data_IF_073520804677
#
_entry.id   IF_073520804677
#
_cell.length_a   1.000
_cell.length_b   1.000
_cell.length_c   1.000
_cell.angle_alpha   90.00
_cell.angle_beta   90.00
_cell.angle_gamma   90.00
#
_symmetry.space_group_name_H-M   'P 1'
#
loop_
_entity.id
_entity.type
_entity.pdbx_description
1 polymer ?
#
# COMPACT_ATOMS: atom_id res chain seq x y z
N UNK A 1 26.56 0.66 -18.08
CA UNK A 1 25.84 -0.56 -17.40
C UNK A 1 24.48 0.21 -16.66
N UNK A 2 22.97 0.09 -16.79
CA UNK A 2 22.42 -0.06 -16.15
C UNK A 2 22.32 -1.03 -15.00
N UNK A 3 22.38 -0.90 -13.57
CA UNK A 3 22.11 -1.79 -12.85
C UNK A 3 21.35 -2.25 -12.97
N UNK A 4 20.35 -3.44 -12.76
CA UNK A 4 19.57 -4.00 -13.01
C UNK A 4 18.72 -4.07 -11.41
N UNK A 5 18.37 -3.12 -10.91
CA UNK A 5 18.09 -3.41 -9.16
C UNK A 5 16.50 -4.05 -9.32
N UNK A 6 16.13 -4.01 -10.12
CA UNK A 6 15.03 -4.59 -10.19
C UNK A 6 14.71 -6.35 -10.80
N UNK A 7 16.23 -6.64 -11.01
CA UNK A 7 16.67 -7.85 -11.02
C UNK A 7 16.29 -8.73 -10.13
N UNK A 8 15.48 -10.07 -10.28
CA UNK A 8 14.97 -10.90 -9.04
C UNK A 8 16.13 -11.74 -9.24
N UNK A 9 16.69 -11.94 -8.19
CA UNK A 9 17.81 -12.87 -7.69
C UNK A 9 17.02 -13.88 -7.88
N UNK A 10 17.92 -14.63 -8.67
CA UNK A 10 16.76 -16.81 -9.05
C UNK A 10 17.29 -17.55 -7.57
N UNK A 11 18.30 -16.93 -6.64
CA UNK A 11 19.11 -17.69 -5.52
C UNK A 11 18.33 -16.79 -4.39
N UNK A 12 17.53 -16.12 -4.58
CA UNK A 12 17.24 -14.95 -3.32
C UNK A 12 16.23 -16.54 -2.61
N UNK A 13 15.94 -16.47 -1.43
CA UNK A 13 15.14 -17.31 -0.44
C UNK A 13 13.96 -16.86 -0.50
N UNK A 14 12.97 -17.00 -0.01
CA UNK A 14 11.90 -16.81 0.62
C UNK A 14 11.83 -15.87 1.84
N UNK A 15 12.69 -16.28 2.93
CA UNK A 15 13.06 -16.27 4.17
C UNK A 15 13.68 -14.89 3.62
N UNK A 16 14.63 -14.40 3.07
CA UNK A 16 15.51 -13.07 2.46
C UNK A 16 14.40 -11.91 2.02
N UNK A 17 13.49 -12.65 1.30
CA UNK A 17 12.30 -12.32 0.21
C UNK A 17 11.23 -11.17 1.85
N UNK A 18 11.06 -12.11 2.99
CA UNK A 18 9.69 -11.63 3.76
C UNK A 18 10.67 -10.84 4.75
N UNK A 19 12.16 -10.74 4.97
CA UNK A 19 12.66 -10.12 5.87
C UNK A 19 12.66 -8.61 5.14
N UNK A 20 12.88 -8.66 3.81
CA UNK A 20 13.01 -7.80 3.31
C UNK A 20 11.50 -6.73 3.25
N UNK A 21 10.45 -7.47 2.81
CA UNK A 21 8.91 -7.09 2.99
C UNK A 21 8.68 -6.74 4.72
N UNK A 22 9.10 -7.41 5.32
CA UNK A 22 8.94 -6.68 7.16
C UNK A 22 9.43 -5.37 6.94
N UNK A 23 10.40 -5.64 6.62
CA UNK A 23 11.13 -4.14 7.14
C UNK A 23 10.19 -2.73 5.89
N UNK A 24 9.91 -2.83 4.73
CA UNK A 24 9.55 -2.30 3.78
C UNK A 24 7.72 -2.14 4.51
N UNK A 25 7.13 -2.69 5.22
CA UNK A 25 6.13 -2.72 5.62
C UNK A 25 6.09 -1.79 6.70
N UNK A 26 7.07 -2.03 7.80
CA UNK A 26 7.45 -1.04 8.58
C UNK A 26 7.35 0.64 8.26
N UNK A 27 8.43 0.42 7.55
CA UNK A 27 8.97 1.77 6.79
C UNK A 27 7.86 2.43 6.59
N UNK A 28 6.79 1.89 5.49
CA UNK A 28 5.33 2.64 5.16
C UNK A 28 4.46 2.56 5.96
N UNK A 29 4.03 2.17 6.88
CA UNK A 29 3.04 2.32 8.21
C UNK A 29 3.57 2.96 8.65
N UNK A 30 4.91 3.02 8.86
CA UNK A 30 5.30 4.08 10.74
C UNK A 30 5.34 3.01 11.44
N UNK A 31 4.99 1.53 11.65
CA UNK A 31 4.75 0.68 12.62
C UNK A 31 6.06 -0.35 12.68
N UNK A 32 6.74 -0.62 13.43
CA UNK A 32 7.76 -1.42 13.07
C UNK A 32 7.13 -3.07 13.45
N UNK A 33 5.40 -3.19 13.55
CA UNK A 33 4.70 -4.60 14.03
C UNK A 33 3.38 -4.13 13.43
N UNK A 34 3.07 -3.81 12.03
CA UNK A 34 2.42 -3.50 11.62
C UNK A 34 0.87 -4.69 11.95
N UNK A 35 -0.40 -4.03 12.21
CA UNK A 35 -1.14 -4.99 13.12
C UNK A 35 -2.28 -5.72 11.83
N UNK A 36 -2.21 -5.34 10.35
CA UNK A 36 -2.42 -6.07 10.05
C UNK A 36 -1.48 -7.63 9.69
N UNK A 37 -0.17 -7.08 9.55
CA UNK A 37 0.49 -8.27 9.52
C UNK A 37 0.25 -9.15 10.55
N UNK A 38 0.60 -8.80 11.50
CA UNK A 38 0.70 -9.16 12.92
C UNK A 38 -0.80 -10.38 13.41
N UNK A 39 -1.67 -9.85 12.82
CA UNK A 39 -2.76 -10.45 12.82
C UNK A 39 -3.55 -11.61 11.70
N UNK A 40 -2.40 -11.31 10.40
CA UNK A 40 -2.39 -12.41 9.25
C UNK A 40 -1.37 -13.56 9.57
N UNK A 41 -0.29 -13.23 10.97
CA UNK A 41 0.92 -14.22 10.43
C UNK A 41 0.23 -14.46 11.89
N UNK A 42 -0.70 -14.35 12.95
CA UNK A 42 -0.98 -15.79 13.89
C UNK A 42 -2.28 -16.19 13.41
N UNK A 43 -3.76 -15.32 12.34
CA UNK A 43 -4.16 -16.52 11.76
C UNK A 43 -4.34 -17.11 10.67
N UNK A 44 -3.17 -16.67 10.04
CA UNK A 44 -3.31 -17.20 8.25
C UNK A 44 -2.08 -16.93 8.09
N UNK A 45 -1.13 -18.01 8.60
CA UNK A 45 0.46 -17.83 8.35
C UNK A 45 0.60 -18.13 6.65
N UNK A 46 0.40 -18.98 6.42
CA UNK A 46 0.26 -18.97 4.68
C UNK A 46 0.12 -18.00 3.72
N UNK A 47 -0.58 -17.22 4.26
CA UNK A 47 -1.42 -15.72 3.53
C UNK A 47 -0.16 -14.40 3.83
N UNK A 48 0.22 -14.68 5.14
CA UNK A 48 1.24 -13.71 5.79
C UNK A 48 2.10 -13.82 5.30
N UNK A 49 2.64 -14.96 5.00
CA UNK A 49 4.15 -15.19 4.28
C UNK A 49 3.95 -15.21 2.75
N UNK A 50 3.25 -15.23 1.89
CA UNK A 50 2.97 -15.24 0.84
C UNK A 50 2.46 -13.61 0.50
N UNK A 51 2.03 -12.89 1.45
CA UNK A 51 2.00 -11.47 1.06
C UNK A 51 3.05 -10.36 1.27
N UNK A 52 3.89 -10.86 2.57
CA UNK A 52 5.42 -10.42 2.89
C UNK A 52 6.52 -10.80 2.44
N UNK A 53 6.39 -11.67 1.22
CA UNK A 53 7.56 -12.02 1.10
C UNK A 53 7.69 -11.91 -1.06
N UNK A 54 6.33 -12.14 -1.13
CA UNK A 54 6.12 -11.83 -2.52
C UNK A 54 5.61 -9.98 -2.61
N UNK A 55 4.65 -9.84 -2.39
CA UNK A 55 3.57 -8.61 -2.56
C UNK A 55 4.75 -7.91 -2.23
N UNK A 56 4.69 -7.64 -0.55
CA UNK A 56 5.76 -6.42 -0.37
C UNK A 56 7.29 -6.89 -0.37
N UNK A 57 7.89 -7.94 -0.33
CA UNK A 57 9.45 -8.26 -0.29
C UNK A 57 9.97 -7.93 -1.42
N UNK A 58 9.29 -8.48 -2.63
CA UNK A 58 9.77 -8.47 -4.47
C UNK A 58 8.60 -6.97 -4.83
N UNK A 59 7.72 -6.76 -5.08
CA UNK A 59 6.76 -6.24 -5.73
C UNK A 59 6.52 -4.43 -5.39
N UNK A 60 6.73 -4.44 -3.92
CA UNK A 60 6.61 -2.92 -3.38
C UNK A 60 8.53 -2.49 -2.92
N UNK A 61 8.97 -3.51 -3.37
CA UNK A 61 10.75 -3.37 -3.15
C UNK A 61 11.15 -2.97 -4.37
N UNK A 62 10.26 -2.96 -5.85
CA UNK A 62 10.80 -2.43 -6.83
C UNK A 62 11.14 -0.92 -7.08
N UNK A 63 12.35 -0.41 -7.66
CA UNK A 63 12.26 1.44 -7.58
C UNK A 63 11.84 2.06 -8.92
N UNK A 64 11.71 1.06 -9.90
CA UNK A 64 11.34 2.30 -10.95
C UNK A 64 10.21 2.87 -10.71
N UNK A 65 9.04 2.71 -10.03
CA UNK A 65 8.30 3.75 -9.52
C UNK A 65 8.60 4.28 -8.02
N UNK A 66 9.16 5.77 -7.80
CA UNK A 66 8.96 5.55 -6.32
C UNK A 66 8.04 5.72 -5.77
N UNK A 67 8.45 5.33 -4.18
CA UNK A 67 7.28 4.97 -2.97
C UNK A 67 6.06 5.90 -2.77
N UNK A 68 5.89 7.40 -3.49
CA UNK A 68 4.74 8.18 -3.63
C UNK A 68 3.85 8.03 -4.95
N UNK A 69 4.48 7.70 -6.04
CA UNK A 69 4.57 7.37 -6.76
C UNK A 69 3.28 5.99 -7.05
N UNK A 70 3.93 5.48 -6.19
CA UNK A 70 3.41 3.65 -6.00
C UNK A 70 2.16 3.79 -5.23
N UNK A 71 2.37 4.40 -4.60
CA UNK A 71 1.13 4.52 -2.91
C UNK A 71 -0.32 5.09 -4.23
N UNK A 72 0.14 6.23 -4.72
CA UNK A 72 -0.80 6.86 -5.52
C UNK A 72 -1.64 6.04 -6.75
N UNK A 73 -1.00 5.06 -7.06
CA UNK A 73 -1.50 4.35 -8.32
C UNK A 73 -2.27 3.63 -7.49
N UNK A 74 -1.48 3.03 -6.67
CA UNK A 74 -2.47 1.80 -5.82
C UNK A 74 -3.94 2.07 -4.70
N UNK A 75 -4.02 3.28 -4.05
CA UNK A 75 -4.92 4.34 -3.73
C UNK A 75 -5.89 4.11 -4.86
N UNK A 76 -5.56 4.71 -6.12
CA UNK A 76 -6.42 5.10 -7.37
C UNK A 76 -7.20 3.52 -7.08
N UNK A 77 -6.39 2.37 -7.64
CA UNK A 77 -7.08 1.18 -8.09
C UNK A 77 -7.62 0.54 -6.96
N UNK A 78 -7.00 0.44 -6.01
CA UNK A 78 -8.26 0.36 -4.59
C UNK A 78 -9.40 1.30 -4.49
N UNK A 79 -9.84 2.09 -4.98
CA UNK A 79 -10.80 3.20 -4.70
C UNK A 79 -11.41 2.73 -6.43
N UNK A 80 -10.92 2.37 -7.75
CA UNK A 80 -12.21 2.39 -8.29
C UNK A 80 -12.29 0.99 -8.53
N UNK A 81 -11.86 -0.20 -7.41
CA UNK A 81 -12.31 -1.69 -7.49
C UNK A 81 -13.77 -1.39 -6.49
N UNK A 82 -13.63 -0.17 -4.91
CA UNK A 82 -14.46 -0.53 -4.41
C UNK A 82 -13.58 -1.24 -3.13
N UNK A 83 -12.39 -1.12 -2.91
CA UNK A 83 -11.52 -1.86 -1.66
C UNK A 83 -11.29 -0.80 -0.61
N UNK A 84 -12.54 -0.55 0.54
CA UNK A 84 -12.19 0.72 1.27
C UNK A 84 -11.40 0.66 2.22
N UNK A 85 -10.71 -0.69 2.84
CA UNK A 85 -10.13 -0.85 3.90
C UNK A 85 -8.27 -1.13 3.11
N UNK A 86 -7.95 -1.39 1.86
CA UNK A 86 -7.01 -1.50 1.21
C UNK A 86 -6.82 0.00 0.68
N UNK A 87 -7.82 0.69 0.01
CA UNK A 87 -7.79 2.22 0.17
C UNK A 87 -7.72 2.76 1.29
N UNK A 88 -7.96 2.91 2.20
CA UNK A 88 -7.49 3.29 3.78
C UNK A 88 -5.83 3.22 4.56
N UNK A 89 -5.53 1.77 4.15
CA UNK A 89 -4.44 1.56 4.55
C UNK A 89 -2.90 1.62 3.24
N UNK A 90 -3.59 1.95 2.36
CA UNK A 90 -2.45 2.34 1.00
C UNK A 90 -2.89 4.54 1.40
N UNK A 91 -3.65 4.59 1.57
CA UNK A 91 -4.05 6.21 1.99
C UNK A 91 -2.91 6.77 2.80
N UNK A 92 -2.99 6.13 4.06
CA UNK A 92 -1.92 6.13 4.92
C UNK A 92 -0.92 5.94 5.17
N UNK A 93 -0.39 4.88 3.80
CA UNK A 93 1.21 5.08 3.19
C UNK A 93 1.81 6.01 2.56
N UNK A 94 0.49 6.42 2.20
CA UNK A 94 0.38 7.69 0.80
C UNK A 94 0.80 8.72 1.65
N UNK A 95 0.15 9.18 2.32
CA UNK A 95 0.37 10.25 3.72
C UNK A 95 1.77 10.25 4.18
N UNK A 96 2.38 9.12 4.73
CA UNK A 96 3.21 8.79 5.20
C UNK A 96 4.77 9.52 4.31
N UNK A 97 4.42 8.77 3.07
CA UNK A 97 5.27 8.97 1.88
C UNK A 97 5.29 10.41 1.09
N UNK A 98 4.48 11.67 1.95
CA UNK A 98 4.19 13.07 1.98
C UNK A 98 3.54 12.82 0.87
N UNK A 99 2.55 12.29 0.39
CA UNK A 99 1.44 12.80 -0.42
C UNK A 99 0.73 13.41 0.23
N UNK A 100 -0.62 14.88 0.18
CA UNK A 100 -1.33 15.46 0.94
C UNK A 100 -2.57 14.91 0.60
N UNK A 101 -3.31 15.63 1.54
CA UNK A 101 -4.49 15.19 1.69
C UNK A 101 -5.59 15.43 0.49
N UNK A 102 -4.92 16.35 0.11
CA UNK A 102 -5.78 17.40 -1.07
C UNK A 102 -5.17 16.31 -2.58
N UNK A 103 -3.94 16.06 -2.70
CA UNK A 103 -4.00 14.94 -3.96
C UNK A 103 -4.51 13.59 -3.54
N UNK A 104 -4.87 13.45 -2.53
CA UNK A 104 -6.24 11.80 -2.20
C UNK A 104 -7.24 12.20 -2.46
N UNK A 105 -8.06 13.36 -2.26
CA UNK A 105 -8.95 14.01 -2.39
C UNK A 105 -9.11 14.03 -4.23
N UNK A 106 -8.10 14.30 -5.45
CA UNK A 106 -8.09 14.50 -6.44
C UNK A 106 -7.15 13.21 -6.79
N UNK A 107 -7.01 12.01 -6.67
CA UNK A 107 -7.96 10.79 -6.66
C UNK A 107 -9.11 10.15 -6.69
N UNK A 108 -9.77 10.84 -5.42
CA UNK A 108 -11.07 10.49 -5.79
C UNK A 108 -11.84 10.97 -6.75
N UNK A 109 -11.93 12.18 -7.02
CA UNK A 109 -11.64 12.89 -7.94
C UNK A 109 -11.93 12.52 -9.51
N UNK A 110 -10.65 12.01 -9.65
CA UNK A 110 -9.91 11.13 -11.22
C UNK A 110 -10.51 9.94 -11.33
N UNK A 111 -10.89 8.82 -10.28
CA UNK A 111 -11.55 8.08 -10.94
C UNK A 111 -12.61 7.91 -10.98
N UNK A 112 -13.80 9.12 -10.84
CA UNK A 112 -14.88 9.21 -11.39
C UNK A 112 -15.15 8.93 -12.79
N UNK A 113 -13.97 8.98 -13.75
CA UNK A 113 -13.73 8.37 -15.33
C UNK A 113 -13.75 7.03 -15.40
N UNK A 114 -13.07 6.05 -14.86
CA UNK A 114 -12.55 5.14 -15.44
C UNK A 114 -14.13 4.02 -14.07
N UNK A 115 -14.51 4.50 -13.20
CA UNK A 115 -15.42 3.96 -11.87
C UNK A 115 -16.52 4.60 -12.04
N UNK A 116 -16.61 5.72 -12.25
CA UNK A 116 -18.15 6.57 -12.36
C UNK A 116 -18.46 7.16 -10.44
N UNK A 117 -19.00 7.61 -10.65
CA UNK A 117 -20.04 8.30 -8.88
C UNK A 117 -19.97 7.50 -7.72
N UNK A 118 -20.33 6.19 -8.20
CA UNK A 118 -20.43 5.53 -6.88
C UNK A 118 -19.43 4.65 -5.92
N UNK A 119 -18.40 4.62 -6.87
CA UNK A 119 -17.37 4.77 -6.74
C UNK A 119 -16.08 5.39 -5.63
N UNK A 120 -16.10 6.43 -6.60
CA UNK A 120 -15.36 8.20 -5.74
C UNK A 120 -16.97 7.87 -4.73
N UNK A 121 -17.55 8.23 -4.76
CA UNK A 121 -18.15 8.35 -3.28
C UNK A 121 -17.80 7.44 -2.23
N UNK A 122 -17.90 6.09 -2.45
CA UNK A 122 -17.28 4.92 -1.55
C UNK A 122 -15.83 5.27 -1.32
N UNK A 123 -14.94 5.79 -1.92
CA UNK A 123 -13.54 6.45 -2.22
C UNK A 123 -13.49 7.98 -0.92
N UNK A 124 -14.52 8.60 -1.15
CA UNK A 124 -14.41 9.72 -0.13
C UNK A 124 -15.08 10.04 1.14
N UNK A 125 -15.74 8.31 0.98
CA UNK A 125 -15.99 8.02 2.63
C UNK A 125 -14.95 7.62 3.53
N UNK A 126 -14.53 6.70 2.80
CA UNK A 126 -12.82 6.15 3.09
C UNK A 126 -11.97 7.30 3.38
N UNK A 127 -11.75 8.14 2.51
CA UNK A 127 -11.09 9.10 2.66
C UNK A 127 -11.21 9.47 3.86
N UNK A 128 -12.42 10.16 4.31
CA UNK A 128 -13.11 10.90 5.34
C UNK A 128 -12.69 10.04 6.73
N UNK A 129 -13.00 8.84 6.77
CA UNK A 129 -12.61 8.21 7.88
C UNK A 129 -11.17 7.74 8.36
N UNK A 130 -10.01 7.96 7.14
CA UNK A 130 -8.96 7.81 7.34
C UNK A 130 -8.62 8.91 7.74
N UNK A 131 -8.59 10.15 7.14
CA UNK A 131 -8.36 11.53 8.05
C UNK A 131 -8.96 11.57 8.91
N UNK A 132 -9.87 11.27 9.87
CA UNK A 132 -10.45 11.41 10.75
C UNK A 132 -9.65 10.83 12.10
N UNK A 133 -9.38 9.51 11.65
CA UNK A 133 -9.02 8.40 12.47
C UNK A 133 -6.70 9.14 12.68
N UNK A 134 -6.89 9.86 11.24
CA UNK A 134 -5.44 10.58 11.72
C UNK A 134 -4.60 11.38 13.13
N UNK A 135 -6.39 12.46 12.79
CA UNK A 135 -6.69 13.53 13.36
C UNK A 135 -6.76 13.53 14.94
N UNK A 136 -7.46 11.91 15.17
CA UNK A 136 -7.47 11.74 16.51
C UNK A 136 -6.54 10.86 17.44
N UNK A 137 -5.06 10.77 16.54
CA UNK A 137 -3.86 9.92 16.73
C UNK A 137 -3.27 10.81 17.72
#
# INVERSE_FOLDING_TARGET
>A
MSDNANAIDPNETTATRRQRGERIAAELSGDPNPALLATLDRDFPFLANALTSYAVGEVLARTVLDVRARQLALVAAFAALGFGNEFKIHGGYALNAGVTEDELKEIVYLITIPAGFPRAIQASQALAELLASRRAA
#
